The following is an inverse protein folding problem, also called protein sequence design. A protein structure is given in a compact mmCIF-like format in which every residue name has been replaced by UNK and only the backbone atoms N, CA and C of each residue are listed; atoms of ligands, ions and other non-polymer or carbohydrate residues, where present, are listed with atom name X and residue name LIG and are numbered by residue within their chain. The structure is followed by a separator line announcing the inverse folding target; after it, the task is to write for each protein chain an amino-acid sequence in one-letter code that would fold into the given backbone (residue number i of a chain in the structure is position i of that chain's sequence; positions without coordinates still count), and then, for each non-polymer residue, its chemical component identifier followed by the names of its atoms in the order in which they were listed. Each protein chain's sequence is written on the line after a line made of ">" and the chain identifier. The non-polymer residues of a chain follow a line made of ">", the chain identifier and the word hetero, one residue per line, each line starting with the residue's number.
data_IF_643313500523
#
_entry.id   IF_643313500523
#
_cell.length_a   1.000
_cell.length_b   1.000
_cell.length_c   1.000
_cell.angle_alpha   90.00
_cell.angle_beta   90.00
_cell.angle_gamma   90.00
#
_symmetry.space_group_name_H-M   'P 1'
#
loop_
_entity.id
_entity.type
_entity.pdbx_description
1 polymer ?
#
# COMPACT_ATOMS: atom_id res chain seq x y z
N UNK A 1 -3.51 13.74 64.29
CA UNK A 1 -4.16 14.91 64.73
C UNK A 1 -5.09 15.42 63.31
N UNK A 2 -5.71 16.00 63.53
CA UNK A 2 -6.45 16.29 62.29
C UNK A 2 -6.09 16.78 61.16
N UNK A 3 -4.69 17.76 61.51
CA UNK A 3 -3.57 17.63 60.24
C UNK A 3 -3.27 16.17 59.35
N UNK A 4 -2.64 14.94 60.37
CA UNK A 4 -2.15 14.17 59.82
C UNK A 4 -3.63 13.56 59.17
N UNK A 5 -4.47 13.60 59.41
CA UNK A 5 -5.53 12.95 58.35
C UNK A 5 -5.68 13.67 57.04
N UNK A 6 -6.20 14.79 56.92
CA UNK A 6 -5.63 15.58 55.33
C UNK A 6 -4.60 15.07 54.57
N UNK A 7 -3.39 15.15 55.41
CA UNK A 7 -2.20 14.45 54.46
C UNK A 7 -1.96 13.11 54.48
N UNK A 8 -2.96 12.32 54.97
CA UNK A 8 -2.86 10.91 54.55
C UNK A 8 -4.07 10.40 53.29
N UNK A 9 -5.08 11.82 53.62
CA UNK A 9 -6.14 11.73 52.07
C UNK A 9 -5.53 12.25 50.78
N UNK A 10 -4.60 13.09 50.97
CA UNK A 10 -3.77 13.63 49.87
C UNK A 10 -2.83 11.84 49.46
N UNK A 11 -2.34 11.90 50.44
CA UNK A 11 -1.20 10.53 50.18
C UNK A 11 -2.20 9.29 49.47
N UNK A 12 -3.61 9.11 49.95
CA UNK A 12 -4.24 8.18 49.57
C UNK A 12 -4.50 8.84 47.79
N UNK A 13 -5.03 9.62 47.51
CA UNK A 13 -5.23 10.25 45.88
C UNK A 13 -3.88 10.11 45.03
N UNK A 14 -2.97 10.71 45.73
CA UNK A 14 -1.63 10.30 45.11
C UNK A 14 -1.05 8.79 44.66
N UNK A 15 -1.91 7.91 45.70
CA UNK A 15 -1.50 6.40 45.63
C UNK A 15 -3.14 5.97 44.35
N UNK A 16 -3.84 6.52 44.62
CA UNK A 16 -4.90 5.63 43.32
C UNK A 16 -4.76 6.28 42.00
N UNK A 17 -3.85 7.72 42.30
CA UNK A 17 -3.49 8.29 40.24
C UNK A 17 -2.49 7.32 40.13
N UNK A 18 -1.25 7.20 41.13
CA UNK A 18 -0.33 5.95 40.62
C UNK A 18 -0.60 4.97 40.37
N UNK A 19 -1.54 4.40 40.36
CA UNK A 19 -1.81 2.68 40.26
C UNK A 19 -2.85 2.80 38.89
N UNK A 20 -3.63 3.68 38.92
CA UNK A 20 -4.41 4.07 37.72
C UNK A 20 -3.28 3.97 36.63
N UNK A 21 -2.83 5.34 36.67
CA UNK A 21 -1.45 5.20 35.13
C UNK A 21 -0.36 4.38 35.66
N UNK A 22 -0.15 3.65 36.43
CA UNK A 22 0.69 2.45 36.35
C UNK A 22 -0.30 1.29 35.04
N UNK A 23 -1.63 1.06 35.72
CA UNK A 23 -2.79 0.08 34.81
C UNK A 23 -2.78 0.43 33.50
N UNK A 24 -2.83 2.24 32.76
CA UNK A 24 -2.26 2.99 31.64
C UNK A 24 -1.36 2.13 31.25
N UNK A 25 -0.18 2.64 31.67
CA UNK A 25 1.17 2.14 30.75
C UNK A 25 1.46 0.19 30.82
N UNK A 26 0.66 -0.35 31.40
CA UNK A 26 0.45 -1.94 31.39
C UNK A 26 -0.39 -2.38 29.88
N UNK A 27 -1.07 -1.07 29.55
CA UNK A 27 -2.51 -1.27 28.51
C UNK A 27 -1.28 -1.37 27.60
N UNK A 28 -0.55 0.38 27.65
CA UNK A 28 0.46 0.34 26.34
C UNK A 28 1.04 -0.78 26.10
N UNK A 29 1.86 -1.49 27.48
CA UNK A 29 2.71 -2.24 27.01
C UNK A 29 2.78 -3.56 26.57
N UNK A 30 1.09 -3.55 26.97
CA UNK A 30 0.04 -4.72 26.12
C UNK A 30 0.05 -4.66 24.57
N UNK A 31 -0.22 -3.47 23.81
CA UNK A 31 -0.36 -3.00 22.72
C UNK A 31 -1.99 -2.54 22.79
N UNK A 32 -2.52 -2.55 23.37
CA UNK A 32 -4.04 -1.97 23.73
C UNK A 32 -4.06 -0.21 23.64
N UNK A 33 -3.51 0.01 22.59
CA UNK A 33 -3.09 1.43 22.84
C UNK A 33 -4.29 2.59 23.09
N UNK A 34 -5.23 1.87 21.88
CA UNK A 34 -6.30 3.06 22.01
C UNK A 34 -7.07 2.81 23.34
N UNK A 35 -7.15 1.83 24.45
CA UNK A 35 -7.71 1.41 25.60
C UNK A 35 -6.32 2.42 26.36
N UNK A 36 -5.15 2.72 26.19
CA UNK A 36 -4.37 3.25 27.10
C UNK A 36 -4.33 4.77 27.04
N UNK A 37 -4.89 5.44 25.16
CA UNK A 37 -5.03 6.89 25.44
C UNK A 37 -6.75 7.11 25.86
N UNK A 38 -7.64 6.23 26.15
CA UNK A 38 -8.76 6.89 26.66
C UNK A 38 -8.35 6.33 28.72
N UNK A 39 -7.28 5.50 29.48
CA UNK A 39 -7.42 5.63 30.91
C UNK A 39 -6.21 6.83 30.72
N UNK A 40 -5.06 7.28 30.25
CA UNK A 40 -4.43 8.77 30.08
C UNK A 40 -4.84 9.39 30.04
N UNK A 41 -6.34 10.14 28.95
CA UNK A 41 -6.67 11.17 29.12
C UNK A 41 -7.26 11.21 30.43
N UNK A 42 -8.22 10.44 30.93
CA UNK A 42 -9.19 10.50 32.43
C UNK A 42 -7.90 10.88 33.77
N UNK A 43 -6.86 10.77 33.31
CA UNK A 43 -5.70 11.48 34.16
C UNK A 43 -5.76 12.88 34.20
N UNK A 44 -6.31 13.80 33.32
CA UNK A 44 -5.93 15.40 33.17
C UNK A 44 -4.60 15.63 33.15
N UNK A 45 -3.42 15.13 32.69
CA UNK A 45 -1.85 15.55 32.75
C UNK A 45 -1.22 15.37 33.72
N UNK A 46 -1.70 14.23 34.81
CA UNK A 46 -0.72 13.76 35.75
C UNK A 46 0.12 12.91 35.32
N UNK A 47 1.28 13.52 35.80
CA UNK A 47 3.07 12.73 35.49
C UNK A 47 2.78 13.13 33.98
N UNK A 48 3.40 12.18 33.06
CA UNK A 48 3.61 12.49 31.61
C UNK A 48 2.44 11.84 30.48
N UNK A 49 1.27 11.64 31.09
CA UNK A 49 0.45 10.97 30.55
C UNK A 49 0.17 11.81 29.29
N UNK A 50 -0.24 13.14 29.24
CA UNK A 50 -0.16 13.63 27.62
C UNK A 50 0.76 13.08 26.73
N UNK A 51 2.42 13.19 27.29
CA UNK A 51 3.36 12.31 26.36
C UNK A 51 2.67 10.83 25.88
N UNK A 52 2.62 10.51 27.09
CA UNK A 52 2.13 8.55 26.81
C UNK A 52 0.79 8.55 25.38
N UNK A 53 -0.02 9.30 25.66
CA UNK A 53 -1.29 9.41 24.93
C UNK A 53 -0.49 9.74 23.02
N UNK A 54 0.69 10.63 23.04
CA UNK A 54 1.11 10.80 21.45
C UNK A 54 1.83 9.82 21.51
N UNK A 55 2.04 8.84 22.21
CA UNK A 55 2.88 7.29 22.20
C UNK A 55 2.47 6.27 21.59
N UNK A 56 1.22 6.76 22.30
CA UNK A 56 -0.27 5.44 21.90
C UNK A 56 -0.05 5.65 20.15
N UNK A 57 -0.58 7.35 20.20
CA UNK A 57 -1.12 7.72 18.87
C UNK A 57 0.17 7.52 18.29
N UNK A 58 1.10 7.59 18.07
CA UNK A 58 2.43 7.14 17.26
C UNK A 58 2.55 5.59 17.12
N UNK A 59 2.41 4.74 18.00
CA UNK A 59 2.64 3.14 17.94
C UNK A 59 1.13 2.64 16.94
N UNK A 60 -0.05 3.71 17.10
CA UNK A 60 -0.95 3.53 16.22
C UNK A 60 -0.38 3.39 14.68
N UNK A 61 -0.31 4.86 14.72
CA UNK A 61 0.16 4.98 13.03
C UNK A 61 1.87 4.07 12.87
N UNK A 62 2.36 3.31 13.43
CA UNK A 62 3.32 2.76 13.23
C UNK A 62 2.68 1.57 12.55
N UNK A 63 1.49 0.70 13.53
CA UNK A 63 0.18 -0.25 12.80
C UNK A 63 0.25 -0.38 11.75
N UNK A 64 -0.65 1.23 11.57
CA UNK A 64 -1.21 1.26 10.19
C UNK A 64 -0.23 1.59 9.25
N UNK A 65 0.83 2.20 9.57
CA UNK A 65 1.96 1.76 8.27
C UNK A 65 2.01 0.44 8.18
N UNK A 66 2.99 -0.25 8.73
CA UNK A 66 3.09 -1.77 8.42
C UNK A 66 1.75 -2.93 7.92
N UNK A 67 0.74 -2.28 8.21
CA UNK A 67 -0.35 -3.10 7.74
C UNK A 67 -0.23 -2.20 6.20
N UNK A 68 -0.10 -1.25 5.93
CA UNK A 68 -0.19 -0.61 4.42
C UNK A 68 1.02 -1.53 3.37
N UNK A 69 2.25 -1.48 4.33
CA UNK A 69 3.41 -2.44 3.36
C UNK A 69 2.88 -4.01 3.43
N UNK A 70 2.61 -4.07 4.31
CA UNK A 70 1.80 -5.79 3.61
C UNK A 70 1.03 -5.80 2.82
N UNK A 71 -0.36 -5.16 2.37
CA UNK A 71 -0.94 -5.06 2.07
C UNK A 71 -0.32 -5.03 -0.02
N UNK A 72 1.02 -4.16 0.30
CA UNK A 72 1.78 -3.89 -1.18
C UNK A 72 2.98 -4.81 -1.21
N UNK A 73 3.22 -5.82 0.01
CA UNK A 73 4.00 -7.22 -0.09
C UNK A 73 2.87 -8.47 -0.67
N UNK A 74 1.60 -7.74 -0.56
CA UNK A 74 0.39 -8.93 -1.03
C UNK A 74 0.39 -8.45 -2.50
N UNK A 75 0.69 -7.93 -3.25
CA UNK A 75 0.41 -7.10 -4.51
C UNK A 75 -0.94 -6.59 -4.43
N UNK A 76 -1.61 -6.13 -3.35
CA UNK A 76 -3.02 -5.10 -3.01
C UNK A 76 -2.41 -3.82 -3.48
N UNK A 77 -2.24 -3.41 -4.42
CA UNK A 77 -1.37 -2.05 -4.84
C UNK A 77 -2.12 -0.83 -4.26
N UNK A 78 -3.66 -0.82 -4.89
CA UNK A 78 -4.64 -0.13 -4.76
C UNK A 78 -5.12 0.39 -3.47
N UNK A 79 -5.21 -1.31 -2.62
CA UNK A 79 -5.77 -1.01 -1.04
C UNK A 79 -4.63 -0.36 -0.53
N UNK A 80 -2.93 -0.83 -0.90
CA UNK A 80 -1.89 -0.06 -0.35
C UNK A 80 -2.32 1.56 -0.40
N UNK A 81 -2.30 2.12 -1.43
CA UNK A 81 -2.06 3.44 -2.03
C UNK A 81 -3.11 4.02 -1.10
N UNK A 82 -4.21 3.64 -0.74
CA UNK A 82 -5.39 4.13 -0.29
C UNK A 82 -5.17 4.18 1.32
N UNK A 83 -4.37 2.91 1.80
CA UNK A 83 -4.08 3.54 3.17
C UNK A 83 -2.73 4.37 3.56
N UNK A 84 -1.92 4.50 2.44
CA UNK A 84 -1.48 5.30 2.73
C UNK A 84 -1.28 6.83 2.32
N UNK A 85 -2.23 6.99 1.44
CA UNK A 85 -3.35 8.11 1.78
C UNK A 85 -3.88 8.82 2.75
N UNK A 86 -4.42 7.72 3.55
CA UNK A 86 -5.20 8.37 5.05
C UNK A 86 -3.82 8.47 6.07
N UNK A 87 -2.63 8.14 6.12
CA UNK A 87 -1.95 8.55 6.90
C UNK A 87 -1.30 9.98 6.46
N UNK A 88 -1.76 10.71 5.17
CA UNK A 88 -0.92 12.61 5.34
C UNK A 88 -0.09 12.35 5.24
N UNK A 89 0.78 11.84 4.91
CA UNK A 89 2.37 11.92 4.72
C UNK A 89 3.26 11.20 5.81
N UNK A 90 2.25 10.55 6.83
CA UNK A 90 3.32 9.77 7.88
C UNK A 90 4.59 8.77 7.52
N UNK A 91 6.08 9.02 7.95
CA UNK A 91 7.07 8.59 7.63
C UNK A 91 7.21 8.88 5.71
N UNK A 92 7.30 7.88 5.30
CA UNK A 92 7.58 7.70 3.65
C UNK A 92 6.42 7.44 2.99
N UNK A 93 4.92 7.60 3.66
CA UNK A 93 3.83 6.90 2.75
C UNK A 93 4.01 7.48 1.02
N UNK A 94 4.04 9.14 1.36
CA UNK A 94 3.83 9.76 -0.27
C UNK A 94 5.02 8.44 -1.26
N UNK A 95 5.91 8.28 -1.09
CA UNK A 95 6.98 7.33 -1.48
C UNK A 95 6.52 6.26 -1.99
N UNK A 96 5.95 5.70 -0.65
CA UNK A 96 5.64 4.33 -0.67
C UNK A 96 4.23 4.07 -2.25
N UNK A 97 3.22 5.42 -2.01
CA UNK A 97 2.24 5.32 -2.80
C UNK A 97 2.92 5.56 -4.74
N UNK A 98 3.90 5.93 -4.65
CA UNK A 98 4.20 6.06 -6.34
C UNK A 98 5.43 4.75 -6.07
N UNK A 99 5.85 4.11 -5.58
CA UNK A 99 6.41 2.59 -5.59
C UNK A 99 5.11 2.08 -5.96
N UNK A 100 3.54 1.88 -5.20
CA UNK A 100 3.04 1.33 -5.31
C UNK A 100 2.57 1.62 -6.57
N UNK A 101 2.32 2.80 -7.08
CA UNK A 101 1.65 3.08 -8.68
C UNK A 101 2.42 2.46 -9.75
N UNK A 102 4.12 2.43 -9.50
CA UNK A 102 5.17 2.32 -10.37
C UNK A 102 5.02 0.33 -10.43
N UNK A 103 4.38 -0.60 -9.31
CA UNK A 103 4.39 -1.74 -9.43
C UNK A 103 3.41 -2.01 -10.09
N UNK A 104 1.67 -1.45 -10.09
CA UNK A 104 0.80 -1.69 -10.69
C UNK A 104 1.27 -1.57 -12.28
N UNK A 105 1.97 -0.29 -12.73
CA UNK A 105 2.44 -0.10 -14.24
C UNK A 105 3.54 -1.38 -15.15
N UNK A 106 3.77 -1.79 -13.92
CA UNK A 106 5.23 -3.06 -13.74
C UNK A 106 4.33 -4.21 -14.32
N UNK A 107 3.38 -4.35 -13.87
CA UNK A 107 2.46 -5.46 -13.97
C UNK A 107 1.44 -5.40 -15.18
N UNK A 108 0.81 -4.43 -15.57
CA UNK A 108 0.00 -3.87 -16.76
C UNK A 108 1.38 -3.95 -17.91
N UNK A 109 2.55 -3.39 -17.79
CA UNK A 109 3.30 -4.12 -18.89
C UNK A 109 3.61 -5.51 -18.92
N UNK A 110 3.78 -6.23 -17.98
CA UNK A 110 4.21 -7.79 -18.05
C UNK A 110 2.95 -8.44 -18.66
N UNK A 111 1.83 -7.91 -18.26
CA UNK A 111 0.37 -8.40 -19.04
C UNK A 111 0.34 -8.27 -20.49
N UNK A 112 0.99 -6.99 -21.01
CA UNK A 112 0.72 -6.64 -22.22
C UNK A 112 1.73 -7.54 -22.98
N UNK A 113 3.19 -7.52 -22.60
CA UNK A 113 3.80 -8.45 -22.95
C UNK A 113 3.85 -10.17 -23.20
N UNK A 114 2.52 -10.29 -22.08
CA UNK A 114 2.05 -11.93 -21.78
C UNK A 114 1.16 -12.08 -23.45
N UNK A 115 0.29 -10.91 -23.53
CA UNK A 115 -0.32 -10.96 -24.82
C UNK A 115 0.34 -11.04 -26.14
N UNK A 116 1.55 -10.20 -26.21
CA UNK A 116 2.49 -10.55 -27.30
C UNK A 116 3.22 -12.25 -27.48
N UNK A 117 3.70 -12.52 -26.48
CA UNK A 117 3.87 -13.63 -26.33
C UNK A 117 3.19 -14.94 -26.41
N UNK A 118 1.64 -14.67 -26.02
CA UNK A 118 0.48 -15.63 -26.99
C UNK A 118 0.10 -14.84 -28.28
N UNK A 119 0.94 -13.93 -28.92
CA UNK A 119 0.85 -14.51 -30.58
C UNK A 119 -0.47 -13.19 -30.49
N UNK A 120 -1.45 -12.59 -29.67
CA UNK A 120 -2.53 -11.29 -29.48
C UNK A 120 -2.33 -10.25 -29.45
N UNK A 121 -1.62 -10.06 -30.75
CA UNK A 121 -0.99 -8.77 -31.11
C UNK A 121 -1.73 -7.35 -31.41
N UNK A 122 -2.82 -7.76 -31.26
CA UNK A 122 -3.51 -6.82 -31.68
C UNK A 122 -4.23 -5.78 -29.88
N UNK A 123 -4.36 -7.03 -29.47
CA UNK A 123 -4.72 -6.86 -27.66
C UNK A 123 -3.30 -6.30 -27.41
N UNK A 124 -2.34 -7.11 -27.18
CA UNK A 124 -1.07 -6.29 -26.85
C UNK A 124 -0.94 -4.70 -27.54
N UNK A 125 -0.91 -4.17 -28.34
CA UNK A 125 -0.83 -2.99 -29.17
C UNK A 125 -1.51 -1.99 -28.35
N UNK A 126 -3.12 -2.57 -27.66
CA UNK A 126 -4.11 -1.72 -26.96
C UNK A 126 -3.65 -1.60 -25.74
N UNK A 127 -2.51 -2.52 -25.25
CA UNK A 127 -2.25 -2.14 -23.76
C UNK A 127 -1.08 -1.89 -23.48
N UNK A 128 0.00 -1.52 -24.41
CA UNK A 128 1.27 -0.82 -24.63
C UNK A 128 0.29 0.55 -24.58
N UNK A 129 -0.48 0.91 -25.46
CA UNK A 129 -0.86 2.14 -26.17
C UNK A 129 -1.56 2.46 -24.93
N UNK A 130 -2.07 2.41 -23.88
CA UNK A 130 -2.31 2.75 -22.81
C UNK A 130 -1.40 3.02 -21.62
N UNK A 131 -0.53 2.76 -21.99
CA UNK A 131 0.84 2.94 -20.65
C UNK A 131 1.51 4.15 -21.21
N UNK A 132 0.82 5.03 -22.25
CA UNK A 132 1.60 5.91 -22.77
C UNK A 132 3.15 6.34 -22.76
N UNK A 133 3.97 5.07 -22.93
CA UNK A 133 5.21 5.16 -23.39
C UNK A 133 5.76 4.92 -22.23
N UNK A 134 5.40 4.01 -21.47
CA UNK A 134 5.89 3.60 -20.31
C UNK A 134 7.28 2.27 -20.14
N UNK A 135 8.50 2.69 -20.21
CA UNK A 135 9.84 1.20 -20.43
C UNK A 135 9.53 1.59 -21.80
N UNK A 136 9.71 0.42 -23.12
CA UNK A 136 9.75 0.76 -24.08
C UNK A 136 8.52 0.06 -24.94
N UNK A 137 7.26 0.36 -24.18
CA UNK A 137 6.20 0.17 -24.69
C UNK A 137 5.42 0.78 -26.36
N UNK A 138 6.36 1.91 -26.64
CA UNK A 138 6.50 2.36 -27.83
C UNK A 138 7.14 1.46 -28.82
N UNK A 139 7.93 1.16 -28.32
CA UNK A 139 9.28 -0.10 -29.41
C UNK A 139 8.25 -1.26 -29.53
N UNK A 140 7.65 -1.75 -28.37
CA UNK A 140 6.68 -3.18 -28.67
C UNK A 140 5.70 -3.15 -29.26
N UNK A 141 4.91 -1.85 -29.78
CA UNK A 141 4.08 -1.78 -30.52
C UNK A 141 4.32 -1.84 -31.84
N UNK A 142 5.75 -1.38 -32.16
CA UNK A 142 6.18 -1.62 -33.61
C UNK A 142 6.66 -2.64 -33.60
N UNK A 143 6.94 -3.74 -32.79
CA UNK A 143 7.55 -5.33 -32.61
C UNK A 143 5.74 -6.15 -32.62
N UNK A 144 4.79 -5.62 -32.33
CA UNK A 144 3.69 -6.09 -32.82
C UNK A 144 3.18 -6.05 -34.28
N UNK A 145 2.62 -4.74 -34.57
CA UNK A 145 2.94 -4.82 -35.90
C UNK A 145 3.55 -5.24 -37.35
N UNK A 146 4.88 -5.04 -36.79
CA UNK A 146 5.42 -6.27 -37.13
C UNK A 146 5.44 -7.52 -37.62
N UNK A 147 4.88 -8.37 -36.42
CA UNK A 147 4.75 -9.77 -36.24
C UNK A 147 3.32 -9.94 -36.72
N UNK A 148 2.70 -8.71 -37.08
CA UNK A 148 0.89 -8.71 -37.66
C UNK A 148 1.46 -9.15 -39.15
N UNK A 149 2.35 -8.30 -39.60
CA UNK A 149 2.54 -8.43 -41.21
C UNK A 149 3.39 -9.65 -41.26
N UNK A 150 4.59 -10.60 -40.78
CA UNK A 150 5.08 -11.54 -40.97
C UNK A 150 4.00 -12.83 -40.89
N UNK A 151 3.12 -12.73 -40.17
CA UNK A 151 1.69 -13.84 -39.85
C UNK A 151 0.91 -13.31 -41.22
N UNK A 152 0.51 -12.36 -42.24
CA UNK A 152 -0.07 -11.97 -42.94
C UNK A 152 0.78 -12.55 -44.10
N UNK A 153 1.90 -12.23 -43.79
CA UNK A 153 3.05 -12.40 -45.15
C UNK A 153 3.39 -13.93 -45.26
N UNK A 154 3.22 -14.97 -44.06
CA UNK A 154 3.57 -16.37 -44.57
C UNK A 154 1.72 -17.27 -44.28
N UNK A 155 0.64 -16.47 -44.28
CA UNK A 155 -0.57 -16.28 -44.59
C UNK A 155 -0.66 -16.66 -45.78
N UNK A 156 -0.21 -15.79 -46.56
CA UNK A 156 -0.78 -15.89 -48.05
C UNK A 156 0.69 -16.52 -49.07
N UNK A 157 2.03 -16.76 -48.48
CA UNK A 157 3.08 -17.46 -48.94
C UNK A 157 2.24 -19.43 -49.04
N UNK A 158 1.65 -19.29 -47.84
CA UNK A 158 1.04 -20.47 -47.96
C UNK A 158 -0.44 -21.31 -48.37
N UNK A 159 -1.46 -19.90 -49.24
CA UNK A 159 -1.95 -19.77 -49.91
C UNK A 159 -1.38 -20.30 -51.73
N UNK A 160 -0.24 -19.49 -51.75
CA UNK A 160 0.10 -19.35 -53.18
C UNK A 160 1.00 -20.75 -53.66
N UNK A 161 1.44 -21.53 -51.93
CA UNK A 161 1.94 -22.67 -52.30
C UNK A 161 0.69 -23.80 -52.54
N UNK A 162 -0.27 -23.37 -52.10
CA UNK A 162 -1.28 -24.13 -52.07
C UNK A 162 -1.85 -24.33 -53.61
N UNK A 163 -1.83 -23.42 -54.50
CA UNK A 163 -2.21 -23.07 -55.76
C UNK A 163 -3.67 -22.10 -55.65
N UNK A 164 -3.47 -21.53 -54.20
CA UNK A 164 -5.07 -20.57 -54.32
C UNK A 164 -4.61 -19.33 -54.06
N UNK A 165 -4.39 -18.86 -55.73
CA UNK A 165 -3.71 -17.44 -56.06
C UNK A 165 -5.18 -16.39 -55.78
N UNK A 166 -6.18 -16.75 -55.96
CA UNK A 166 -6.96 -15.83 -55.80
C UNK A 166 -6.59 -15.35 -54.25
N UNK A 167 -6.92 -15.95 -53.10
CA UNK A 167 -6.71 -16.04 -52.28
C UNK A 167 -5.97 -14.96 -51.29
N UNK A 168 -4.39 -15.43 -51.78
CA UNK A 168 -3.09 -14.86 -52.03
C UNK A 168 -2.89 -13.78 -52.03
N UNK A 169 -3.89 -12.84 -52.94
CA UNK A 169 -3.67 -11.48 -53.65
C UNK A 169 -3.93 -10.29 -52.34
#
# INVERSE_FOLDING_TARGET
>A
GYKDSLDQIENCKIAIKDEQYNDAAALYAAGKYTEAIAAFEAMNGYRDSDAQIKNCNTAIKDLEYDAALTLYEEGKYEEAITAFEEMNGYRDSKKQIETCKTAIKDEQYNAAVDLYNAEKYEEAIKAFEAMKGYKDSKEQIENCKTAIKDVQYNAAVDLYKAGKYEEAI
#
